data_IF_182555846758
#
_entry.id   IF_182555846758
#
_cell.length_a   1.000
_cell.length_b   1.000
_cell.length_c   1.000
_cell.angle_alpha   90.00
_cell.angle_beta   90.00
_cell.angle_gamma   90.00
#
_symmetry.space_group_name_H-M   'P 1'
#
loop_
_entity.id
_entity.type
_entity.pdbx_description
1 polymer ?
#
# COMPACT_ATOMS: atom_id res chain seq x y z
N UNK A 1 1.14 9.08 -14.90
CA UNK A 1 1.43 8.52 -14.23
C UNK A 1 2.53 7.44 -15.00
N UNK A 2 2.44 7.13 -16.39
CA UNK A 2 3.17 6.43 -17.21
C UNK A 2 4.57 6.99 -16.74
N UNK A 3 4.85 8.47 -17.00
CA UNK A 3 6.43 8.83 -16.86
C UNK A 3 6.82 8.50 -15.71
N UNK A 4 6.29 8.11 -14.54
CA UNK A 4 6.96 7.91 -12.66
C UNK A 4 6.99 6.31 -12.63
N UNK A 5 5.97 5.65 -13.76
CA UNK A 5 6.25 4.11 -13.63
C UNK A 5 7.70 3.91 -14.63
N UNK A 6 7.35 4.46 -15.87
CA UNK A 6 9.01 4.31 -16.65
C UNK A 6 9.89 4.89 -15.84
N UNK A 7 10.36 6.27 -14.97
CA UNK A 7 11.20 6.41 -14.40
C UNK A 7 11.34 4.80 -13.16
N UNK A 8 10.29 4.53 -11.94
CA UNK A 8 10.39 3.61 -11.57
C UNK A 8 11.36 2.12 -11.84
N UNK A 9 11.09 1.83 -13.73
CA UNK A 9 11.58 0.50 -13.95
C UNK A 9 12.93 0.97 -14.27
N UNK A 10 13.34 2.06 -14.57
CA UNK A 10 14.87 2.54 -15.00
C UNK A 10 15.85 2.40 -13.53
N UNK A 11 14.82 2.89 -12.87
CA UNK A 11 15.33 3.09 -11.75
C UNK A 11 15.87 1.59 -11.06
N UNK A 12 14.95 0.21 -11.29
CA UNK A 12 15.52 -0.84 -10.85
C UNK A 12 16.27 -1.89 -11.88
N UNK A 13 16.55 -1.15 -12.61
CA UNK A 13 17.64 -1.70 -13.75
C UNK A 13 18.80 -1.33 -13.28
N UNK A 14 19.23 0.10 -12.80
CA UNK A 14 20.10 0.76 -12.26
C UNK A 14 20.15 1.47 -11.30
N UNK A 15 19.61 0.83 -9.72
CA UNK A 15 19.37 1.40 -8.67
C UNK A 15 20.49 2.43 -8.10
N UNK A 16 22.07 2.08 -8.49
CA UNK A 16 23.25 2.84 -7.82
C UNK A 16 23.02 4.44 -8.60
N UNK A 17 22.91 4.10 -10.01
CA UNK A 17 22.66 5.49 -11.10
C UNK A 17 21.94 6.31 -10.85
N UNK A 18 20.51 5.62 -9.98
CA UNK A 18 19.50 7.12 -9.81
C UNK A 18 19.36 7.01 -8.53
N UNK A 19 19.82 7.05 -7.58
CA UNK A 19 20.10 7.11 -6.13
C UNK A 19 19.20 8.63 -5.90
N UNK A 20 19.57 9.75 -6.40
CA UNK A 20 18.91 10.85 -6.34
C UNK A 20 17.94 11.21 -6.70
N UNK A 21 17.74 10.13 -8.11
CA UNK A 21 15.95 10.31 -8.13
C UNK A 21 15.19 9.25 -7.51
N UNK A 22 15.15 8.41 -6.63
CA UNK A 22 14.73 7.69 -5.55
C UNK A 22 14.29 7.94 -4.72
N UNK A 23 15.45 8.79 -3.81
CA UNK A 23 15.14 9.68 -2.84
C UNK A 23 14.11 11.11 -3.51
N UNK A 24 14.05 11.43 -4.51
CA UNK A 24 13.14 12.25 -5.19
C UNK A 24 11.40 11.88 -4.63
N UNK A 25 11.66 10.75 -5.42
CA UNK A 25 10.15 10.02 -5.14
C UNK A 25 9.79 9.45 -4.01
N UNK A 26 10.68 9.44 -2.76
CA UNK A 26 10.70 9.14 -1.38
C UNK A 26 10.08 10.15 -1.52
N UNK A 27 10.78 11.25 -1.07
CA UNK A 27 10.25 12.70 -1.03
C UNK A 27 8.90 13.42 -1.52
N UNK A 28 8.13 12.71 -2.19
CA UNK A 28 7.35 12.75 -2.52
C UNK A 28 5.83 11.97 -1.95
N UNK A 29 6.56 11.25 -1.15
CA UNK A 29 5.31 10.06 -0.68
C UNK A 29 4.94 10.95 1.05
N UNK A 30 3.70 10.54 1.41
CA UNK A 30 3.18 11.11 2.68
C UNK A 30 4.24 10.59 3.80
N UNK A 31 4.79 11.60 4.36
CA UNK A 31 5.45 11.10 5.67
C UNK A 31 4.55 10.32 6.50
N UNK A 32 5.34 9.30 7.11
CA UNK A 32 4.72 8.36 7.93
C UNK A 32 4.24 8.78 9.19
N UNK A 33 4.85 9.70 9.57
CA UNK A 33 3.70 10.48 11.20
C UNK A 33 2.82 11.24 10.57
N UNK A 34 2.48 11.63 9.52
CA UNK A 34 1.35 12.07 9.07
C UNK A 34 0.30 11.08 8.47
N UNK A 35 0.55 9.99 8.32
CA UNK A 35 -0.20 8.84 8.04
C UNK A 35 -0.82 7.85 9.22
N UNK A 36 0.10 8.58 10.22
CA UNK A 36 -0.41 7.63 11.87
C UNK A 36 -0.95 8.15 12.68
N UNK A 37 -1.38 9.35 12.51
CA UNK A 37 -1.39 10.57 13.48
C UNK A 37 -2.89 11.20 12.68
N UNK A 38 -4.05 11.51 13.21
CA UNK A 38 -5.08 12.48 13.13
C UNK A 38 -6.18 11.97 12.35
N UNK A 39 -6.12 12.81 11.33
CA UNK A 39 -7.06 12.27 10.02
C UNK A 39 -6.48 12.56 9.18
N UNK A 40 -5.77 11.64 8.24
CA UNK A 40 -4.53 11.83 7.18
C UNK A 40 -5.39 12.15 5.74
N UNK A 41 -4.63 13.10 4.94
CA UNK A 41 -5.20 13.52 3.83
C UNK A 41 -4.02 13.45 2.67
N UNK A 42 -4.33 12.44 2.12
CA UNK A 42 -3.47 11.86 0.41
C UNK A 42 -3.35 13.26 -0.66
N UNK A 43 -2.28 13.53 -1.54
CA UNK A 43 -2.61 13.95 -2.55
C UNK A 43 -2.67 13.08 -3.40
N UNK A 44 -3.37 13.30 -4.52
CA UNK A 44 -2.64 12.57 -5.98
C UNK A 44 -1.39 12.08 -6.59
N UNK A 45 -0.59 13.34 -5.90
CA UNK A 45 0.78 12.91 -6.47
C UNK A 45 1.70 12.29 -5.01
N UNK A 46 1.42 12.46 -4.07
CA UNK A 46 1.51 11.28 -3.17
C UNK A 46 1.20 9.56 -3.42
N UNK A 47 -0.12 9.89 -3.61
CA UNK A 47 -0.36 8.31 -4.21
C UNK A 47 0.14 7.78 -5.44
N UNK A 48 0.54 8.67 -6.12
CA UNK A 48 1.56 8.17 -7.60
C UNK A 48 3.02 7.64 -7.10
N UNK A 49 3.37 8.47 -6.36
CA UNK A 49 4.64 8.06 -5.39
C UNK A 49 4.37 7.11 -4.38
N UNK A 50 3.64 7.22 -4.01
CA UNK A 50 3.59 5.19 -3.51
C UNK A 50 3.17 4.37 -4.33
N UNK A 51 2.62 4.50 -5.34
CA UNK A 51 2.71 3.64 -5.99
C UNK A 51 4.11 3.05 -6.98
N UNK A 52 4.37 4.41 -7.56
CA UNK A 52 5.81 3.95 -8.07
C UNK A 52 7.15 3.40 -7.10
N UNK A 53 6.84 3.89 -5.62
CA UNK A 53 7.76 3.11 -4.88
C UNK A 53 7.73 1.25 -4.62
N UNK A 54 6.07 0.82 -4.70
CA UNK A 54 5.97 -0.20 -4.77
C UNK A 54 6.39 -1.13 -5.78
N UNK A 55 6.03 -0.41 -7.10
CA UNK A 55 6.47 -1.45 -8.45
C UNK A 55 8.02 -1.14 -8.07
N UNK A 56 8.68 -0.13 -7.83
CA UNK A 56 9.81 -0.37 -7.67
C UNK A 56 10.53 -1.81 -6.62
N UNK A 57 9.81 -1.74 -5.71
CA UNK A 57 10.20 -2.97 -4.47
C UNK A 57 9.91 -4.17 -5.60
N UNK A 58 8.79 -4.17 -5.69
CA UNK A 58 8.70 -5.46 -7.13
C UNK A 58 9.24 -6.08 -7.38
N UNK A 59 10.73 -4.92 -8.08
CA UNK A 59 11.42 -5.48 -9.04
C UNK A 59 13.10 -5.45 -8.00
N UNK A 60 13.03 -4.19 -7.31
CA UNK A 60 14.32 -4.40 -6.49
C UNK A 60 14.27 -4.47 -4.90
N UNK A 61 13.58 -5.64 -4.12
CA UNK A 61 13.06 -5.52 -2.62
C UNK A 61 14.36 -5.17 -2.19
N UNK A 62 15.50 -6.14 -2.65
CA UNK A 62 16.75 -5.93 -1.40
C UNK A 62 18.04 -4.48 -1.84
N UNK A 63 16.86 -3.28 -2.06
CA UNK A 63 17.69 -2.44 -2.25
C UNK A 63 18.45 -1.95 -1.13
N UNK A 64 20.12 -1.07 -0.80
CA UNK A 64 20.19 -1.08 0.12
C UNK A 64 19.72 0.04 1.02
N UNK A 65 19.16 0.98 0.65
CA UNK A 65 18.06 1.96 1.34
C UNK A 65 16.70 1.27 1.76
N UNK A 66 16.44 1.57 2.90
CA UNK A 66 14.91 1.02 3.71
C UNK A 66 14.28 2.05 2.98
N UNK A 67 14.91 3.24 3.31
CA UNK A 67 13.73 4.25 2.45
C UNK A 67 12.31 3.82 1.85
N UNK A 68 12.60 3.25 0.70
CA UNK A 68 11.65 3.09 -0.10
C UNK A 68 10.30 1.85 0.58
N UNK A 69 11.07 0.73 1.41
CA UNK A 69 10.46 -0.20 2.21
C UNK A 69 9.66 0.18 3.55
N UNK A 70 10.13 1.31 3.99
CA UNK A 70 9.98 1.97 5.48
C UNK A 70 8.29 3.13 4.88
N UNK A 71 8.45 3.81 3.63
CA UNK A 71 7.26 4.37 3.03
C UNK A 71 6.49 3.37 2.99
N UNK A 72 6.61 2.57 1.81
CA UNK A 72 5.29 1.66 1.64
C UNK A 72 4.93 0.91 2.60
N UNK A 73 5.64 0.31 3.82
CA UNK A 73 4.80 -0.19 4.89
C UNK A 73 4.12 0.72 5.72
N UNK A 74 4.54 2.02 5.65
CA UNK A 74 4.09 3.41 6.12
C UNK A 74 2.66 3.04 5.92
N UNK A 75 2.65 3.62 4.40
CA UNK A 75 1.60 3.69 3.57
C UNK A 75 0.49 2.16 3.76
N UNK A 76 0.96 0.96 3.81
CA UNK A 76 0.48 -0.10 3.76
C UNK A 76 -0.15 -0.45 5.39
N UNK A 77 0.44 0.26 6.20
CA UNK A 77 -0.10 0.05 7.70
C UNK A 77 -1.39 1.20 8.12
N UNK A 78 -1.43 2.22 6.64
CA UNK A 78 -2.29 3.25 7.10
C UNK A 78 -3.72 2.98 6.32
N UNK A 79 -3.92 1.77 5.81
CA UNK A 79 -5.11 1.45 5.16
C UNK A 79 -6.50 1.45 5.79
N UNK A 80 -6.71 1.18 7.14
CA UNK A 80 -7.66 1.30 8.11
C UNK A 80 -8.25 2.87 8.07
N UNK A 81 -7.18 3.88 8.34
CA UNK A 81 -7.51 5.09 8.10
C UNK A 81 -8.32 5.39 6.39
N UNK A 82 -7.11 4.89 5.88
CA UNK A 82 -7.95 4.97 4.26
C UNK A 82 -10.02 4.83 3.73
N UNK A 83 -10.39 4.28 4.84
CA UNK A 83 -11.68 3.92 4.98
C UNK A 83 -12.44 5.27 5.28
N UNK A 84 -11.96 6.13 5.56
CA UNK A 84 -12.30 7.27 5.62
C UNK A 84 -12.37 8.33 4.33
N UNK A 85 -13.85 8.99 3.82
CA UNK A 85 -13.29 9.22 2.49
C UNK A 85 -12.24 10.78 2.63
N UNK A 86 -11.95 11.72 3.61
CA UNK A 86 -11.42 12.45 3.53
C UNK A 86 -10.02 12.16 3.59
N UNK A 87 -9.48 11.14 3.88
CA UNK A 87 -7.84 10.38 3.05
C UNK A 87 -7.98 10.80 1.58
N UNK A 88 -8.90 10.38 0.72
CA UNK A 88 -8.57 10.45 -0.35
C UNK A 88 -8.95 12.02 -1.11
N UNK A 89 -8.01 11.99 -2.30
CA UNK A 89 -8.22 13.37 -3.22
C UNK A 89 -9.98 13.52 -3.68
N UNK A 90 -10.20 14.60 -3.47
CA UNK A 90 -11.67 15.02 -3.66
C UNK A 90 -12.41 14.65 -5.14
N UNK A 91 -11.33 13.99 -5.94
CA UNK A 91 -11.64 13.56 -7.26
C UNK A 91 -11.60 11.96 -6.97
N UNK A 92 -11.22 11.23 -6.65
CA UNK A 92 -11.09 9.68 -6.07
C UNK A 92 -12.87 9.25 -6.05
N UNK A 93 -13.37 8.39 -7.13
CA UNK A 93 -14.37 8.11 -6.62
C UNK A 93 -14.07 6.11 -6.34
N UNK A 94 -15.01 5.61 -5.96
CA UNK A 94 -14.57 4.27 -5.27
C UNK A 94 -14.32 3.11 -6.47
N UNK A 95 -14.41 3.33 -7.75
CA UNK A 95 -13.54 2.68 -8.81
C UNK A 95 -11.67 3.44 -8.92
N UNK A 96 -11.74 4.37 -8.68
CA UNK A 96 -10.67 5.11 -8.48
C UNK A 96 -10.04 4.38 -7.49
N UNK A 97 -10.30 3.97 -6.30
CA UNK A 97 -9.85 3.54 -5.20
C UNK A 97 -9.65 2.12 -5.24
N UNK A 98 -10.62 1.01 -5.72
CA UNK A 98 -10.42 -0.16 -6.62
C UNK A 98 -9.20 -0.47 -7.67
N UNK A 99 -8.98 0.96 -8.39
CA UNK A 99 -8.07 0.20 -9.77
C UNK A 99 -6.36 1.08 -8.83
N UNK A 100 -6.31 1.70 -7.80
CA UNK A 100 -4.96 1.92 -7.09
C UNK A 100 -4.87 1.04 -5.91
N UNK A 101 -5.74 0.26 -5.20
CA UNK A 101 -5.29 -0.52 -4.79
C UNK A 101 -4.80 -2.17 -5.29
N UNK A 102 -5.61 -2.50 -6.62
CA UNK A 102 -5.18 -3.26 -7.08
C UNK A 102 -3.82 -3.31 -7.68
N UNK A 103 -3.53 -2.32 -8.02
CA UNK A 103 -1.94 -2.18 -8.77
C UNK A 103 -1.04 -1.92 -7.78
N UNK A 104 -1.28 -1.31 -6.33
CA UNK A 104 -0.26 -1.43 -5.34
C UNK A 104 -0.95 -2.65 -4.85
N UNK A 105 -1.37 -3.75 -4.58
CA UNK A 105 -1.63 -5.06 -3.99
C UNK A 105 -0.58 -5.68 -5.00
N UNK A 106 -0.94 -5.93 -6.23
CA UNK A 106 0.01 -6.24 -7.06
C UNK A 106 1.60 -6.51 -6.97
N UNK A 107 1.50 -5.21 -7.18
CA UNK A 107 3.41 -5.07 -6.71
C UNK A 107 3.91 -5.31 -5.31
N UNK A 108 2.71 -5.22 -4.37
CA UNK A 108 3.40 -5.48 -2.77
C UNK A 108 3.23 -7.40 -2.96
N UNK A 109 2.85 -7.75 -3.25
CA UNK A 109 2.76 -9.31 -3.40
C UNK A 109 3.84 -10.01 -4.28
N UNK A 110 4.03 -9.41 -5.46
CA UNK A 110 5.24 -9.57 -6.00
C UNK A 110 6.57 -9.19 -5.40
N UNK A 111 6.83 -8.28 -4.28
CA UNK A 111 7.82 -7.92 -3.83
C UNK A 111 8.08 -8.74 -2.21
N UNK A 112 6.61 -9.82 -1.84
CA UNK A 112 6.62 -10.49 -1.34
C UNK A 112 7.06 -11.79 -1.52
N UNK A 113 6.78 -12.04 -2.61
CA UNK A 113 7.53 -13.43 -3.46
C UNK A 113 9.16 -13.04 -3.57
N UNK A 114 9.81 -11.75 -3.48
CA UNK A 114 11.13 -11.50 -3.88
C UNK A 114 11.94 -11.53 -2.37
N UNK A 115 10.95 -11.01 -1.32
CA UNK A 115 11.61 -10.53 0.14
C UNK A 115 10.86 -11.20 0.91
N UNK A 116 11.82 -12.28 1.68
CA UNK A 116 10.65 -12.94 2.81
C UNK A 116 10.21 -11.89 4.61
N UNK A 117 11.13 -11.01 4.43
CA UNK A 117 11.45 -10.32 5.23
C UNK A 117 10.03 -8.90 5.22
N UNK A 118 10.16 -8.97 3.73
CA UNK A 118 9.21 -7.51 4.05
C UNK A 118 8.02 -8.52 3.79
N UNK A 119 7.78 -9.89 3.21
CA UNK A 119 6.42 -10.40 3.52
C UNK A 119 6.08 -10.60 4.79
N UNK A 120 6.97 -10.45 5.95
CA UNK A 120 6.53 -11.00 7.16
C UNK A 120 6.30 -9.29 8.03
N UNK A 121 6.79 -8.56 7.03
CA UNK A 121 6.26 -6.74 7.79
C UNK A 121 4.90 -6.55 7.24
N UNK A 122 4.49 -7.32 5.45
CA UNK A 122 3.22 -7.33 4.97
C UNK A 122 2.19 -7.47 6.09
N UNK A 123 2.78 -9.36 6.62
CA UNK A 123 1.52 -9.86 7.17
C UNK A 123 1.75 -9.28 8.51
N UNK A 124 1.94 -8.74 9.09
CA UNK A 124 1.84 -8.44 10.39
C UNK A 124 0.73 -7.46 10.60
N UNK A 125 0.55 -6.85 9.19
CA UNK A 125 -0.49 -5.44 9.24
C UNK A 125 -1.54 -6.22 8.25
N UNK A 126 -1.59 -6.83 7.44
CA UNK A 126 -2.70 -7.63 6.74
C UNK A 126 -3.82 -8.44 7.19
N UNK A 127 -3.89 -8.62 8.55
CA UNK A 127 -5.45 -9.19 9.11
C UNK A 127 -6.02 -8.21 10.02
N UNK A 128 -5.35 -7.13 10.49
CA UNK A 128 -5.69 -5.80 11.25
C UNK A 128 -6.77 -5.16 10.08
N UNK A 129 -6.30 -4.99 9.00
CA UNK A 129 -6.75 -4.28 7.48
C UNK A 129 -7.72 -4.85 7.37
N UNK A 130 -7.60 -6.29 6.57
CA UNK A 130 -9.25 -7.28 6.93
C UNK A 130 -10.15 -7.02 7.82
N UNK A 131 -9.82 -7.43 9.24
CA UNK A 131 -10.67 -7.04 10.59
C UNK A 131 -11.52 -6.26 10.16
N UNK A 132 -10.36 -4.59 9.96
CA UNK A 132 -11.12 -2.97 10.31
C UNK A 132 -11.92 -2.85 8.72
N UNK A 133 -11.61 -3.56 7.69
CA UNK A 133 -12.50 -3.33 6.81
C UNK A 133 -14.05 -4.21 7.03
N UNK A 134 -13.66 -5.43 7.66
CA UNK A 134 -15.43 -6.13 8.39
C UNK A 134 -16.21 -5.66 8.93
N UNK A 135 -15.28 -5.14 9.58
CA UNK A 135 -16.14 -4.35 11.15
C UNK A 135 -16.66 -3.24 11.52
N UNK A 136 -17.12 -2.25 9.62
CA UNK A 136 -17.85 -1.83 9.42
C UNK A 136 -17.66 -0.19 10.61
N UNK A 137 -16.59 0.04 10.75
CA UNK A 137 -16.14 0.89 11.33
C UNK A 137 -16.68 2.47 11.18
N UNK A 138 -16.17 3.68 12.01
CA UNK A 138 -16.82 5.21 11.41
C UNK A 138 -16.20 5.19 10.36
N UNK A 139 -15.88 4.59 8.95
CA UNK A 139 -15.32 4.84 8.25
C UNK A 139 -16.78 4.50 6.82
N UNK A 140 -16.42 4.77 5.43
CA UNK A 140 -17.48 4.63 4.98
C UNK A 140 -17.35 3.58 4.16
N UNK A 141 -18.44 2.62 3.93
CA UNK A 141 -18.78 1.49 3.83
C UNK A 141 -17.89 0.71 2.52
N UNK A 142 -18.69 1.52 1.67
CA UNK A 142 -18.03 1.99 -0.14
C UNK A 142 -16.60 2.03 -0.60
N UNK A 143 -16.10 2.60 0.17
CA UNK A 143 -14.65 2.44 0.41
C UNK A 143 -13.99 1.42 1.06
N UNK A 144 -14.88 0.91 2.16
CA UNK A 144 -14.16 -0.22 2.50
C UNK A 144 -14.57 -1.88 1.77
N UNK A 145 -15.50 -1.52 0.92
CA UNK A 145 -15.60 -2.55 -0.07
C UNK A 145 -14.85 -2.42 -1.49
N UNK A 146 -14.57 -0.89 -1.97
CA UNK A 146 -13.30 -1.31 -2.87
C UNK A 146 -12.24 -1.39 -2.38
N UNK A 147 -11.96 -1.69 -1.48
CA UNK A 147 -10.12 -2.41 -0.93
C UNK A 147 -10.62 -3.52 -0.70
N UNK A 148 -11.40 -3.78 -0.12
CA UNK A 148 -11.90 -5.52 0.00
C UNK A 148 -11.77 -5.83 -1.62
N UNK A 149 -12.02 -5.60 -2.48
CA UNK A 149 -12.54 -5.98 -3.49
C UNK A 149 -11.23 -6.14 -4.13
N UNK A 150 -10.64 -5.68 -3.96
CA UNK A 150 -8.72 -4.90 -4.94
C UNK A 150 -7.88 -6.22 -3.98
N UNK A 151 -8.76 -6.32 -2.59
CA UNK A 151 -7.98 -7.36 -2.10
C UNK A 151 -7.88 -8.70 -2.53
N UNK A 152 -8.89 -9.03 -3.11
CA UNK A 152 -9.74 -10.66 -3.90
C UNK A 152 -8.66 -10.72 -5.39
N UNK A 153 -8.62 -9.90 -6.41
CA UNK A 153 -7.57 -9.78 -7.00
C UNK A 153 -6.17 -10.05 -7.01
N UNK A 154 -5.64 -9.58 -6.00
CA UNK A 154 -4.62 -9.80 -5.24
C UNK A 154 -4.46 -9.71 -3.49
N UNK A 155 -3.87 -11.23 -3.33
CA UNK A 155 -4.34 -10.97 -1.46
C UNK A 155 -3.38 -11.34 -1.02
N UNK A 156 -2.45 -10.08 -0.11
CA UNK A 156 -0.79 -10.18 0.52
C UNK A 156 -0.94 -11.11 1.42
N UNK A 157 -0.16 -11.71 2.10
CA UNK A 157 0.21 -12.39 2.86
C UNK A 157 -0.31 -11.89 4.19
N UNK A 158 -0.60 -13.38 4.86
CA UNK A 158 -1.45 -13.06 6.35
C UNK A 158 -1.17 -14.05 7.16
N UNK A 159 -0.88 -13.61 8.65
CA UNK A 159 -0.16 -14.34 9.57
C UNK A 159 -1.44 -15.30 9.77
N UNK A 160 -1.21 -16.85 10.10
CA UNK A 160 -1.97 -18.06 10.40
C UNK A 160 -2.98 -17.34 11.73
N UNK A 161 -2.55 -16.30 12.72
CA UNK A 161 -3.49 -16.31 13.78
C UNK A 161 -4.53 -15.67 13.55
N UNK A 162 -4.19 -14.50 12.32
CA UNK A 162 -5.22 -13.45 12.05
C UNK A 162 -6.43 -13.96 10.85
N UNK A 163 -5.63 -15.31 10.15
CA UNK A 163 -6.40 -15.90 9.18
C UNK A 163 -7.56 -16.68 9.80
N UNK A 164 -7.13 -17.21 11.02
CA UNK A 164 -8.63 -18.01 12.42
C UNK A 164 -9.55 -16.93 12.61
N UNK A 165 -8.71 -15.68 12.93
CA UNK A 165 -9.93 -14.52 13.39
C UNK A 165 -11.12 -14.13 11.98
N UNK A 166 -10.41 -13.92 11.01
CA UNK A 166 -10.76 -13.28 9.76
C UNK A 166 -12.15 -14.74 9.10
N UNK A 167 -11.47 -16.31 9.47
CA UNK A 167 -12.25 -16.98 9.39
C UNK A 167 -13.67 -17.01 10.29
N UNK A 168 -13.72 -16.88 11.87
CA UNK A 168 -14.63 -16.48 12.84
C UNK A 168 -15.06 -15.23 12.19
N UNK A 169 -14.78 -13.98 12.31
CA UNK A 169 -15.83 -12.62 11.84
C UNK A 169 -16.51 -12.97 10.52
N UNK A 170 -16.48 -13.71 9.43
CA UNK A 170 -16.92 -14.25 8.27
C UNK A 170 -18.18 -15.17 8.50
N UNK A 171 -18.11 -16.16 9.49
CA UNK A 171 -18.72 -17.13 9.97
C UNK A 171 -20.12 -16.42 11.27
N UNK A 172 -19.54 -15.40 11.83
CA UNK A 172 -20.71 -14.80 12.59
C UNK A 172 -21.90 -14.08 11.84
#
# INVERSE_FOLDING_TARGET
MESLIELCDLIAQNPAQFVEKLAWICGRCPPAESLLVGSPRVSRSQLNAILALARFLSKCPNHSDEMPKSLVLAFYRSIPSSFNPPFWPQSFTNDSIVSFFRDFLDYICKACELSPEFSTDVARFTGDILISALGNGNGDLGISKAILKAMCYHFPPVLPSDANKLVSALLE
#
